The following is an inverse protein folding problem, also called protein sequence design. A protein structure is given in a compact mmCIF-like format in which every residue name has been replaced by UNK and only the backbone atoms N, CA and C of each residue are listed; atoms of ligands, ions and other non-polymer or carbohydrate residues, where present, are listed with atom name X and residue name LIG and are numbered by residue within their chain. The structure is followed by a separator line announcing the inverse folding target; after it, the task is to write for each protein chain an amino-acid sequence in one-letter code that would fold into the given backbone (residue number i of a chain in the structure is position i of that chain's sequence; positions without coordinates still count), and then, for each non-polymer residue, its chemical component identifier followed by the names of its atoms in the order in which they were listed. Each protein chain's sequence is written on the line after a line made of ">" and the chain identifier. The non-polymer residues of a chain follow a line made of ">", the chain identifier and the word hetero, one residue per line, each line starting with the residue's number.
data_IF_560912597628
#
_entry.id   IF_560912597628
#
_cell.length_a   1.000
_cell.length_b   1.000
_cell.length_c   1.000
_cell.angle_alpha   90.00
_cell.angle_beta   90.00
_cell.angle_gamma   90.00
#
_symmetry.space_group_name_H-M   'P 1'
#
loop_
_entity.id
_entity.type
_entity.pdbx_description
1 polymer ?
#
# COMPACT_ATOMS: atom_id res chain seq x y z
N UNK A 1 0.48 31.86 -12.57
CA UNK A 1 0.55 30.20 -12.52
C UNK A 1 0.55 29.63 -11.40
N UNK A 2 -0.20 28.70 -10.75
CA UNK A 2 0.04 28.28 -9.32
C UNK A 2 0.66 27.39 -9.15
N UNK A 3 1.23 27.49 -7.84
CA UNK A 3 2.39 26.24 -7.81
C UNK A 3 1.91 24.73 -7.85
N UNK A 4 2.89 23.31 -8.46
CA UNK A 4 2.57 22.50 -8.59
C UNK A 4 2.47 22.14 -6.82
N UNK A 5 1.36 20.86 -6.79
CA UNK A 5 1.98 20.11 -5.58
C UNK A 5 1.85 18.81 -5.43
N UNK A 6 3.24 18.87 -4.98
CA UNK A 6 3.86 16.83 -4.65
C UNK A 6 3.28 16.59 -3.69
N UNK A 7 2.93 15.16 -4.13
CA UNK A 7 2.00 13.94 -3.52
C UNK A 7 3.16 12.77 -3.09
N UNK A 8 3.26 12.19 -1.89
CA UNK A 8 3.49 11.01 -2.09
C UNK A 8 2.50 10.09 -1.24
N UNK A 9 2.45 9.22 -2.21
CA UNK A 9 1.88 7.89 -2.03
C UNK A 9 2.65 6.88 -1.96
N UNK A 10 2.26 6.03 -0.90
CA UNK A 10 3.34 4.93 -0.22
C UNK A 10 2.06 3.68 -0.10
N UNK A 11 2.04 2.79 -0.70
CA UNK A 11 1.68 1.52 -1.15
C UNK A 11 2.52 0.33 -0.18
N UNK A 12 2.53 -0.14 1.11
CA UNK A 12 3.47 -1.03 1.34
C UNK A 12 3.71 -2.16 1.04
N UNK A 13 2.85 -2.95 0.30
CA UNK A 13 2.97 -3.79 -0.73
C UNK A 13 4.00 -3.97 -1.81
N UNK A 14 4.56 -2.38 -2.13
CA UNK A 14 5.46 -2.51 -3.25
C UNK A 14 7.10 -3.10 -2.65
N UNK A 15 7.06 -3.08 -1.23
CA UNK A 15 8.27 -3.43 -0.53
C UNK A 15 8.17 -4.92 -0.12
N UNK A 16 7.41 -5.77 -0.88
CA UNK A 16 7.25 -7.10 -1.20
C UNK A 16 8.37 -7.58 -1.87
N UNK A 17 9.00 -8.50 -1.65
CA UNK A 17 10.35 -9.05 -2.46
C UNK A 17 9.45 -11.34 -2.59
N UNK A 18 8.80 -11.67 -3.49
CA UNK A 18 8.70 -12.57 -3.52
C UNK A 18 8.96 -13.08 -5.49
N UNK A 19 8.69 -14.46 -5.21
CA UNK A 19 8.50 -15.22 -6.83
C UNK A 19 6.76 -15.10 -7.08
N UNK A 20 6.81 -14.72 -8.68
CA UNK A 20 5.27 -14.16 -9.02
C UNK A 20 4.30 -14.61 -9.16
N UNK A 21 5.06 -16.50 -8.80
CA UNK A 21 3.69 -17.50 -8.15
C UNK A 21 3.29 -17.53 -7.36
N UNK A 22 3.92 -16.38 -6.49
CA UNK A 22 3.45 -16.42 -4.79
C UNK A 22 1.81 -16.13 -4.71
N UNK A 23 2.00 -15.02 -5.90
CA UNK A 23 1.15 -13.95 -5.75
C UNK A 23 -0.51 -14.77 -6.39
N UNK A 24 -0.63 -15.98 -7.18
CA UNK A 24 -1.47 -16.89 -7.00
C UNK A 24 -2.33 -17.65 -5.52
N UNK A 25 -1.55 -17.58 -4.95
CA UNK A 25 -1.65 -17.96 -3.23
C UNK A 25 -2.58 -16.91 -2.62
N UNK A 26 -2.22 -15.55 -2.69
CA UNK A 26 -3.12 -13.93 -2.20
C UNK A 26 -4.60 -14.39 -2.32
N UNK A 27 -4.86 -13.75 -1.28
CA UNK A 27 -6.57 -13.67 -1.11
C UNK A 27 -7.21 -12.85 -2.75
N UNK A 28 -8.32 -12.84 -3.21
CA UNK A 28 -8.73 -12.31 -3.85
C UNK A 28 -8.99 -10.61 -3.63
N UNK A 29 -8.36 -9.58 -4.51
CA UNK A 29 -8.53 -8.23 -4.43
C UNK A 29 -9.96 -7.81 -3.72
N UNK A 30 -10.17 -8.11 -2.95
CA UNK A 30 -11.40 -6.95 -2.07
C UNK A 30 -10.83 -6.14 -0.97
N UNK A 31 -11.08 -4.74 -1.11
CA UNK A 31 -10.92 -3.43 -0.03
C UNK A 31 -11.44 -4.47 1.57
N UNK A 32 -11.31 -5.23 2.21
CA UNK A 32 -11.93 -5.48 3.56
C UNK A 32 -11.19 -5.02 4.94
N UNK A 33 -12.29 -4.72 5.90
CA UNK A 33 -11.70 -4.51 7.12
C UNK A 33 -10.65 -4.96 7.93
N UNK A 34 -9.68 -4.62 8.59
CA UNK A 34 -8.30 -5.03 9.07
C UNK A 34 -8.74 -6.95 9.76
N UNK A 35 -9.88 -6.77 10.46
CA UNK A 35 -10.21 -8.14 11.05
C UNK A 35 -10.60 -8.66 10.33
N UNK A 36 -11.78 -8.75 9.21
CA UNK A 36 -11.86 -10.14 8.06
C UNK A 36 -10.76 -9.83 6.82
N UNK A 37 -9.64 -8.96 6.32
CA UNK A 37 -8.60 -9.29 5.86
C UNK A 37 -7.74 -10.25 6.55
N UNK A 38 -7.51 -9.66 7.82
CA UNK A 38 -6.60 -11.20 8.80
C UNK A 38 -7.16 -12.52 8.76
N UNK A 39 -8.36 -12.45 9.02
CA UNK A 39 -9.30 -13.59 8.83
C UNK A 39 -8.80 -14.55 7.40
N UNK A 40 -9.57 -13.88 6.05
CA UNK A 40 -9.07 -14.13 5.25
C UNK A 40 -7.82 -14.68 4.71
N UNK A 41 -6.73 -14.04 5.04
CA UNK A 41 -4.79 -14.35 4.81
C UNK A 41 -5.19 -15.84 5.98
N UNK A 42 -5.80 -15.58 7.01
CA UNK A 42 -5.72 -16.92 7.85
C UNK A 42 -5.89 -18.32 6.84
N UNK A 43 -7.23 -18.27 6.19
CA UNK A 43 -7.48 -19.18 5.17
C UNK A 43 -6.62 -19.82 4.56
N UNK A 44 -5.94 -18.76 3.66
CA UNK A 44 -4.89 -18.57 2.54
C UNK A 44 -3.61 -19.36 3.49
N UNK A 45 -2.98 -19.11 4.44
CA UNK A 45 -1.86 -19.45 5.33
C UNK A 45 -2.52 -21.00 5.78
N UNK A 46 -3.23 -21.39 6.46
CA UNK A 46 -4.06 -22.91 6.57
C UNK A 46 -3.21 -23.56 5.15
N UNK A 47 -3.70 -23.45 4.03
CA UNK A 47 -3.81 -24.22 3.08
C UNK A 47 -2.06 -23.92 2.29
N UNK A 48 -1.15 -22.80 2.26
CA UNK A 48 -0.11 -22.27 1.70
C UNK A 48 0.75 -21.72 2.62
N UNK A 49 0.95 -22.19 3.59
CA UNK A 49 1.92 -21.61 4.76
C UNK A 49 3.29 -21.71 4.00
N UNK A 50 4.13 -22.37 3.56
CA UNK A 50 5.03 -22.60 3.22
C UNK A 50 5.41 -21.53 1.91
N UNK A 51 4.82 -21.30 0.98
CA UNK A 51 4.72 -20.34 -0.12
C UNK A 51 4.34 -18.66 0.31
N UNK A 52 3.89 -18.67 0.90
CA UNK A 52 3.17 -17.33 1.80
C UNK A 52 4.42 -16.73 2.75
N UNK A 53 5.00 -17.78 3.34
CA UNK A 53 5.68 -17.59 4.13
C UNK A 53 7.82 -16.97 3.26
N UNK A 54 7.48 -17.42 2.20
CA UNK A 54 8.34 -16.94 1.10
C UNK A 54 8.44 -15.73 0.82
N UNK A 55 8.07 -14.76 1.51
CA UNK A 55 7.36 -12.89 1.00
C UNK A 55 8.29 -12.62 1.47
N UNK A 56 9.05 -11.59 1.46
CA UNK A 56 10.28 -11.05 2.41
C UNK A 56 10.05 -9.48 2.00
N UNK A 57 10.39 -8.81 3.25
CA UNK A 57 10.74 -7.17 2.93
C UNK A 57 11.71 -6.73 2.14
N UNK A 58 12.02 -5.76 1.11
CA UNK A 58 12.81 -5.36 0.67
C UNK A 58 13.36 -3.98 1.60
N UNK A 59 14.35 -4.67 2.33
CA UNK A 59 15.18 -4.02 3.50
C UNK A 59 16.07 -2.67 2.38
N UNK A 60 16.37 -2.82 1.38
CA UNK A 60 17.36 -1.80 0.83
C UNK A 60 15.92 -0.60 0.62
N UNK A 61 15.15 -0.89 -0.46
CA UNK A 61 14.42 -0.15 -0.51
C UNK A 61 13.81 0.56 0.81
N UNK A 62 13.32 -0.15 1.90
CA UNK A 62 12.89 0.63 2.86
C UNK A 62 13.94 1.34 3.21
N UNK A 63 15.52 1.00 3.35
CA UNK A 63 16.10 2.00 3.81
C UNK A 63 16.20 3.45 2.40
N UNK A 64 15.93 3.27 1.46
CA UNK A 64 15.98 4.01 1.00
C UNK A 64 14.58 5.36 0.84
N UNK A 65 13.76 4.71 1.29
CA UNK A 65 12.58 5.19 1.24
C UNK A 65 12.15 6.34 2.66
N UNK A 66 13.16 5.85 3.48
CA UNK A 66 13.54 6.45 4.82
C UNK A 66 14.21 7.52 4.56
N UNK A 67 15.23 7.39 3.75
CA UNK A 67 16.23 8.56 3.82
C UNK A 67 15.57 9.67 2.96
N UNK A 68 14.71 9.40 1.83
CA UNK A 68 13.58 10.08 1.17
C UNK A 68 12.82 11.18 2.45
N UNK A 69 12.38 9.86 3.05
CA UNK A 69 11.33 10.93 4.45
C UNK A 69 11.99 11.39 5.40
N UNK A 70 12.92 11.29 5.60
CA UNK A 70 13.99 12.25 6.32
C UNK A 70 14.23 14.09 5.79
N UNK A 71 14.32 13.68 4.74
CA UNK A 71 14.89 15.07 3.74
C UNK A 71 13.44 15.72 3.65
N UNK A 72 12.06 15.24 4.43
CA UNK A 72 11.27 15.98 4.71
C UNK A 72 11.14 16.97 5.35
N UNK A 73 9.98 18.29 5.01
CA UNK A 73 9.42 19.07 6.55
C UNK A 73 9.14 18.16 7.23
N UNK A 74 9.54 18.73 8.58
CA UNK A 74 8.79 18.22 9.96
C UNK A 74 7.51 18.26 9.86
N UNK A 75 6.90 19.33 9.54
CA UNK A 75 5.63 20.12 9.12
C UNK A 75 4.91 19.23 8.24
N UNK A 76 5.21 18.57 6.88
CA UNK A 76 4.64 17.71 6.19
C UNK A 76 3.48 17.12 6.43
N UNK A 77 1.92 17.00 6.58
CA UNK A 77 1.09 16.39 6.66
C UNK A 77 1.20 15.23 6.01
N UNK A 78 1.17 13.85 7.53
CA UNK A 78 1.18 12.79 6.91
C UNK A 78 0.22 11.81 7.57
N UNK A 79 -0.76 11.10 6.56
CA UNK A 79 -1.64 10.42 6.82
C UNK A 79 -1.54 8.55 7.24
N UNK A 80 -1.56 7.75 7.60
CA UNK A 80 -1.35 6.31 7.76
C UNK A 80 -2.67 5.40 8.16
N UNK A 81 -3.30 4.52 6.95
CA UNK A 81 -4.49 4.26 6.58
C UNK A 81 -4.02 3.01 6.55
N UNK A 82 -5.48 1.82 6.46
CA UNK A 82 -4.99 0.43 5.99
C UNK A 82 -5.57 -0.18 4.22
N UNK A 83 -6.21 1.32 4.31
CA UNK A 83 -6.37 0.95 2.79
C UNK A 83 -6.38 2.55 1.85
N UNK A 84 -5.51 2.23 0.92
CA UNK A 84 -5.14 2.99 0.00
C UNK A 84 -6.66 3.75 -0.61
N UNK A 85 -7.95 3.51 -1.04
CA UNK A 85 -8.79 4.34 -1.29
C UNK A 85 -8.91 6.01 -0.21
N UNK A 86 -8.18 6.19 0.68
CA UNK A 86 -8.82 7.32 1.80
C UNK A 86 -7.66 7.77 1.50
N UNK A 87 -6.58 7.45 0.33
CA UNK A 87 -5.79 9.03 0.13
C UNK A 87 -6.53 10.15 -0.56
N UNK A 88 -7.73 9.47 -1.46
CA UNK A 88 -8.66 10.51 -2.24
C UNK A 88 -9.30 11.30 -1.56
N UNK A 89 -9.79 10.96 -0.19
CA UNK A 89 -10.18 11.82 0.26
C UNK A 89 -9.23 12.40 1.50
N UNK A 90 -8.25 12.28 1.67
CA UNK A 90 -6.90 13.42 2.40
C UNK A 90 -6.72 14.37 0.93
N UNK A 91 -6.37 13.79 0.00
CA UNK A 91 -5.63 15.15 -1.24
C UNK A 91 -7.19 15.98 -1.18
N UNK A 92 -8.69 15.67 -1.16
CA UNK A 92 -9.52 16.23 -1.26
C UNK A 92 -9.47 17.51 -0.18
N UNK A 93 -9.55 17.04 1.04
CA UNK A 93 -9.64 17.93 2.51
C UNK A 93 -8.31 18.94 2.12
N UNK A 94 -7.39 18.61 1.17
CA UNK A 94 -5.86 19.62 1.67
C UNK A 94 -5.91 20.21 0.75
N UNK A 95 -6.42 20.35 -0.88
CA UNK A 95 -6.82 20.62 -2.13
C UNK A 95 -8.25 20.69 -2.24
N UNK A 96 -9.03 21.65 -1.97
CA UNK A 96 -10.67 21.34 -2.36
C UNK A 96 -10.58 21.73 -3.63
N UNK A 97 -10.22 22.98 -3.79
CA UNK A 97 -10.26 23.31 -5.63
C UNK A 97 -9.78 22.47 -6.62
N UNK A 98 -10.75 22.37 -7.51
CA UNK A 98 -10.46 21.26 -8.76
C UNK A 98 -9.27 21.49 -9.67
N UNK A 99 -8.95 23.15 -9.96
CA UNK A 99 -7.48 23.91 -10.77
C UNK A 99 -6.36 23.71 -9.77
N UNK A 100 -5.87 23.46 -8.62
CA UNK A 100 -5.24 22.93 -8.07
C UNK A 100 -4.37 22.13 -9.25
N UNK A 101 -3.10 22.17 -9.15
CA UNK A 101 -1.42 21.29 -10.24
C UNK A 101 -1.60 20.57 -9.18
N UNK A 102 -1.33 18.90 -9.16
CA UNK A 102 -0.93 18.01 -8.73
C UNK A 102 0.34 17.16 -9.50
N UNK A 103 1.04 16.83 -8.83
CA UNK A 103 2.10 15.91 -9.64
C UNK A 103 1.86 14.83 -7.92
N UNK A 104 1.60 13.64 -8.93
CA UNK A 104 1.44 11.94 -7.19
C UNK A 104 2.37 11.02 -7.77
N UNK A 105 3.34 10.92 -7.17
CA UNK A 105 4.37 10.38 -7.07
C UNK A 105 3.60 8.54 -6.56
N UNK A 106 3.12 7.60 -6.77
CA UNK A 106 2.52 6.42 -6.59
C UNK A 106 3.49 5.36 -6.60
N UNK A 107 4.02 5.01 -4.94
CA UNK A 107 5.23 3.74 -4.88
C UNK A 107 3.77 2.83 -4.35
N UNK A 108 3.87 1.93 -5.48
CA UNK A 108 2.90 1.01 -5.04
C UNK A 108 3.16 -0.31 -6.05
N UNK A 109 2.79 -1.57 -5.36
CA UNK A 109 2.63 -2.85 -6.93
C UNK A 109 1.61 -2.32 -7.66
N UNK A 110 0.76 -1.52 -7.17
CA UNK A 110 -0.52 -1.38 -8.11
C UNK A 110 -0.50 -0.46 -8.53
N UNK A 111 -1.37 -0.21 -10.26
CA UNK A 111 -1.04 1.23 -11.14
C UNK A 111 -2.31 2.11 -10.24
N UNK A 112 -3.15 1.61 -9.42
CA UNK A 112 -4.55 2.60 -8.84
C UNK A 112 -5.36 3.30 -10.32
N UNK A 113 -5.22 2.62 -11.23
CA UNK A 113 -6.43 3.01 -12.58
C UNK A 113 -7.23 1.54 -12.97
N UNK A 114 -7.86 0.81 -12.23
CA UNK A 114 -8.20 -0.50 -12.73
C UNK A 114 -9.70 0.33 -12.96
N UNK A 115 -10.18 -0.34 -13.97
CA UNK A 115 -11.91 0.17 -14.52
C UNK A 115 -12.78 -0.69 -14.32
N UNK A 116 -12.58 -1.98 -13.50
CA UNK A 116 -13.39 -2.67 -12.98
C UNK A 116 -14.88 -2.22 -11.88
N UNK A 117 -14.49 -1.24 -10.96
CA UNK A 117 -15.56 -1.09 -10.30
C UNK A 117 -15.90 1.08 -11.06
N UNK A 118 -17.12 1.19 -11.12
CA UNK A 118 -17.17 2.60 -10.85
C UNK A 118 -17.34 3.60 -9.61
N UNK A 119 -17.25 2.27 -8.63
CA UNK A 119 -17.14 3.38 -7.32
C UNK A 119 -15.11 3.41 -7.04
N UNK A 120 -15.35 4.16 -5.58
CA UNK A 120 -14.04 4.80 -5.57
C UNK A 120 -13.77 3.53 -4.41
N UNK A 121 -12.62 2.62 -5.25
CA UNK A 121 -11.75 1.76 -3.83
C UNK A 121 -10.13 1.84 -4.15
N UNK A 122 -9.68 1.10 -2.97
CA UNK A 122 -7.89 0.85 -3.39
C UNK A 122 -7.22 1.03 -4.68
N UNK A 123 -7.89 0.68 -5.51
CA UNK A 123 -7.43 -0.06 -7.10
C UNK A 123 -7.71 0.98 -8.04
N UNK A 124 -8.51 2.14 -7.83
CA UNK A 124 -9.31 3.46 -8.92
C UNK A 124 -8.83 4.61 -8.54
N UNK A 125 -8.51 4.74 -7.23
CA UNK A 125 -8.60 6.01 -6.86
C UNK A 125 -7.56 7.26 -7.08
N UNK A 126 -6.82 6.96 -7.96
CA UNK A 126 -5.95 7.77 -9.22
C UNK A 126 -6.77 8.11 -10.57
N UNK A 127 -8.06 7.13 -11.08
CA UNK A 127 -8.94 7.77 -12.07
C UNK A 127 -9.35 8.41 -11.36
N UNK A 128 -10.17 8.66 -10.28
CA UNK A 128 -11.16 9.36 -9.39
C UNK A 128 -10.53 10.54 -9.39
N UNK A 129 -9.02 10.42 -8.89
CA UNK A 129 -8.59 11.56 -8.34
C UNK A 129 -7.86 12.24 -9.90
N UNK A 130 -7.63 12.01 -11.11
CA UNK A 130 -7.80 12.71 -12.61
C UNK A 130 -8.79 13.10 -13.07
N UNK A 131 -9.77 12.40 -12.82
CA UNK A 131 -11.61 12.58 -13.01
C UNK A 131 -11.52 14.42 -12.39
N UNK A 132 -11.44 14.62 -10.85
CA UNK A 132 -11.34 15.75 -10.27
C UNK A 132 -10.86 17.13 -10.34
N UNK A 133 -9.61 16.42 -10.73
CA UNK A 133 -8.51 17.33 -10.82
C UNK A 133 -7.85 17.49 -12.86
N UNK A 134 -8.26 18.34 -13.52
CA UNK A 134 -7.93 18.62 -14.76
C UNK A 134 -6.62 18.31 -14.86
N UNK A 135 -5.78 19.29 -13.90
CA UNK A 135 -4.29 19.20 -13.77
C UNK A 135 -3.43 17.93 -12.95
N UNK A 136 -3.77 17.08 -13.16
CA UNK A 136 -2.69 16.22 -12.21
C UNK A 136 -2.25 15.08 -13.05
N UNK A 137 -0.98 15.19 -13.06
CA UNK A 137 0.06 14.43 -13.36
C UNK A 137 0.32 13.23 -12.11
N UNK A 138 0.52 11.94 -12.69
CA UNK A 138 1.05 10.51 -11.91
C UNK A 138 1.96 9.89 -12.61
N UNK A 139 3.05 10.07 -11.66
CA UNK A 139 4.10 8.80 -11.52
C UNK A 139 3.89 7.61 -10.69
N UNK A 140 4.21 6.40 -11.17
CA UNK A 140 3.81 5.18 -11.17
C UNK A 140 5.63 4.86 -10.89
N UNK A 141 5.85 4.44 -9.15
CA UNK A 141 6.93 3.84 -8.96
C UNK A 141 5.90 2.03 -8.52
N UNK A 142 7.00 1.29 -9.47
CA UNK A 142 6.28 -0.03 -9.66
C UNK A 142 7.33 -1.25 -9.04
N UNK A 143 6.41 -1.85 -8.40
CA UNK A 143 7.48 -3.46 -7.68
C UNK A 143 7.98 -4.13 -9.09
N UNK A 144 9.02 -4.54 -9.09
CA UNK A 144 9.95 -5.68 -10.36
C UNK A 144 8.59 -6.34 -10.86
N UNK A 145 7.75 -6.98 -9.83
CA UNK A 145 6.70 -8.07 -10.34
C UNK A 145 5.45 -7.27 -11.11
N UNK A 146 5.45 -5.90 -10.59
CA UNK A 146 4.22 -5.68 -10.94
C UNK A 146 3.83 -5.27 -12.81
N UNK A 147 4.43 -4.86 -13.19
CA UNK A 147 4.24 -5.23 -15.07
C UNK A 147 4.13 -6.69 -15.59
N UNK A 148 4.51 -7.55 -14.78
CA UNK A 148 4.51 -8.64 -15.02
C UNK A 148 2.92 -9.33 -14.47
N UNK A 149 2.61 -9.24 -13.43
CA UNK A 149 1.01 -9.93 -12.54
C UNK A 149 0.13 -9.23 -13.28
N UNK A 150 0.85 -7.49 -13.19
CA UNK A 150 -0.62 -6.38 -13.17
C UNK A 150 -0.73 -5.77 -14.59
N UNK A 151 0.14 -6.20 -15.70
CA UNK A 151 -0.03 -5.54 -17.08
C UNK A 151 0.94 -3.83 -16.82
N UNK A 152 1.04 -3.63 -18.55
CA UNK A 152 1.36 -2.19 -18.07
C UNK A 152 0.49 -1.30 -18.36
N UNK A 153 0.29 0.36 -17.83
CA UNK A 153 -0.56 1.02 -18.44
C UNK A 153 -0.16 2.03 -18.66
N UNK A 154 -0.73 3.14 -19.55
CA UNK A 154 -0.23 4.22 -19.54
C UNK A 154 -0.37 5.40 -18.37
N UNK A 155 0.55 4.88 -17.90
CA UNK A 155 1.16 5.68 -16.75
C UNK A 155 2.74 5.97 -16.91
N UNK A 156 3.60 7.08 -16.91
CA UNK A 156 4.87 6.76 -16.47
C UNK A 156 5.57 5.95 -15.32
N UNK A 157 6.21 4.78 -15.61
CA UNK A 157 6.82 3.78 -14.91
C UNK A 157 8.02 4.04 -14.43
N UNK A 158 8.42 3.55 -12.94
CA UNK A 158 9.63 3.45 -12.51
C UNK A 158 10.03 2.63 -11.84
N UNK A 159 10.83 1.98 -11.62
CA UNK A 159 11.55 0.83 -10.71
C UNK A 159 12.26 1.33 -9.69
N UNK A 160 12.50 2.18 -9.48
CA UNK A 160 13.49 2.86 -8.61
C UNK A 160 13.17 4.36 -7.85
N UNK A 161 13.44 5.16 -7.05
CA UNK A 161 13.38 6.20 -6.57
C UNK A 161 14.67 7.51 -7.27
N UNK A 162 15.02 7.04 -8.00
CA UNK A 162 15.83 7.93 -8.61
C UNK A 162 15.93 9.49 -8.95
N UNK A 163 14.43 9.62 -9.28
CA UNK A 163 13.68 10.52 -9.72
C UNK A 163 13.42 11.42 -8.52
N UNK A 164 12.95 10.80 -7.21
CA UNK A 164 11.76 11.37 -6.02
C UNK A 164 12.78 11.92 -5.75
N UNK A 165 14.29 11.42 -5.15
CA UNK A 165 15.32 11.25 -3.89
C UNK A 165 15.76 12.75 -3.28
N UNK A 166 15.36 13.86 -4.13
CA UNK A 166 15.54 15.36 -3.68
C UNK A 166 14.14 16.15 -4.01
N UNK A 167 12.91 15.77 -4.32
CA UNK A 167 11.41 15.87 -4.60
C UNK A 167 11.23 16.31 -2.89
N UNK A 168 10.42 17.40 -2.78
CA UNK A 168 9.99 18.10 -1.80
C UNK A 168 8.44 17.70 -1.91
N UNK A 169 7.57 17.08 -0.94
CA UNK A 169 6.54 17.16 -0.82
C UNK A 169 5.84 17.31 -0.16
N UNK A 170 4.44 17.80 -0.50
CA UNK A 170 3.56 18.97 0.89
C UNK A 170 2.62 17.93 0.57
N UNK A 171 2.15 16.40 0.52
CA UNK A 171 1.64 15.29 1.31
C UNK A 171 2.36 14.67 1.03
N UNK A 172 1.91 13.35 2.37
CA UNK A 172 2.41 12.03 2.21
C UNK A 172 1.45 11.45 2.80
N UNK A 173 1.05 10.17 2.11
CA UNK A 173 0.30 9.19 2.46
C UNK A 173 0.90 7.68 2.37
N UNK A 174 0.64 6.81 3.49
CA UNK A 174 1.08 5.73 4.25
C UNK A 174 0.04 4.54 4.04
N UNK A 175 0.11 3.51 3.40
CA UNK A 175 -1.28 2.43 3.69
C UNK A 175 -0.57 1.26 3.87
N UNK A 176 -1.27 0.42 4.77
CA UNK A 176 -0.44 -0.64 5.16
C UNK A 176 -0.96 -1.65 3.87
N UNK A 177 -2.09 -1.83 3.00
CA UNK A 177 -2.85 -2.12 2.04
C UNK A 177 -3.07 -3.82 2.94
N UNK A 178 -3.78 -3.98 3.84
CA UNK A 178 -4.24 -4.91 4.27
C UNK A 178 -4.51 -6.27 3.60
N UNK A 179 -5.38 -6.10 2.33
CA UNK A 179 -5.36 -7.39 1.55
C UNK A 179 -4.39 -7.81 0.90
N UNK A 180 -3.42 -6.47 0.39
CA UNK A 180 -2.05 -7.17 -0.38
C UNK A 180 -0.91 -7.27 0.25
N UNK A 181 -1.37 -7.08 1.80
CA UNK A 181 0.36 -6.95 2.66
C UNK A 181 -0.01 -8.76 3.41
N UNK A 182 0.79 -9.79 3.19
CA UNK A 182 0.73 -10.67 3.92
C UNK A 182 1.31 -10.24 5.10
N UNK A 183 -0.01 -10.65 6.38
CA UNK A 183 0.47 -10.78 7.91
C UNK A 183 1.67 -10.43 8.57
N UNK A 184 2.66 -11.61 8.38
CA UNK A 184 4.02 -11.85 8.65
C UNK A 184 5.23 -10.76 8.49
N UNK A 185 4.41 -9.44 7.46
CA UNK A 185 5.22 -8.47 6.92
C UNK A 185 5.03 -7.23 7.92
N UNK A 186 3.63 -7.49 8.83
CA UNK A 186 3.33 -6.56 9.50
C UNK A 186 4.60 -5.42 10.23
N UNK A 187 5.38 -6.16 11.14
CA UNK A 187 6.72 -5.75 11.96
C UNK A 187 7.35 -4.82 10.70
N UNK A 188 8.07 -5.03 9.57
CA UNK A 188 8.35 -4.19 8.84
C UNK A 188 7.69 -3.17 8.39
N UNK A 189 6.48 -3.27 8.25
CA UNK A 189 5.21 -1.66 8.31
C UNK A 189 5.46 -1.25 9.25
N UNK A 190 5.61 -1.65 10.59
CA UNK A 190 5.12 -1.16 11.65
C UNK A 190 6.53 -0.34 12.03
N UNK A 191 7.50 -0.60 11.72
CA UNK A 191 8.81 -0.22 11.40
C UNK A 191 8.76 1.45 11.04
N UNK A 192 7.99 1.21 9.88
CA UNK A 192 8.14 2.37 8.82
C UNK A 192 7.06 3.54 9.27
N UNK A 193 6.02 2.94 9.83
CA UNK A 193 4.98 3.68 10.79
C UNK A 193 5.42 4.35 11.82
N UNK A 194 6.31 4.07 12.85
CA UNK A 194 7.31 4.72 13.89
C UNK A 194 8.00 5.54 12.92
N UNK A 195 8.67 4.92 12.30
CA UNK A 195 9.45 5.95 11.54
C UNK A 195 8.83 7.28 11.11
N UNK A 196 7.47 7.21 10.15
CA UNK A 196 7.16 8.20 10.23
C UNK A 196 6.33 9.19 11.33
N UNK A 197 5.70 8.44 12.79
CA UNK A 197 5.38 8.94 13.71
C UNK A 197 6.68 9.74 14.45
N UNK A 198 7.83 9.27 14.57
CA UNK A 198 8.74 10.19 15.14
C UNK A 198 9.23 11.53 14.29
N UNK A 199 9.30 11.11 12.34
CA UNK A 199 9.77 11.97 12.05
C UNK A 199 8.91 13.42 11.66
N UNK A 200 7.69 12.87 11.72
CA UNK A 200 6.81 14.31 11.76
C UNK A 200 5.66 14.92 12.49
N UNK A 201 5.32 16.15 12.66
CA UNK A 201 4.66 16.40 13.42
C UNK A 201 3.06 16.03 13.57
N UNK A 202 2.83 16.69 12.16
CA UNK A 202 1.33 15.81 12.04
C UNK A 202 1.03 15.13 11.00
N UNK A 203 1.01 13.62 11.85
CA UNK A 203 0.62 12.38 11.65
C UNK A 203 -0.44 12.22 11.91
N UNK A 204 -1.79 11.52 10.91
CA UNK A 204 -2.94 10.67 11.39
C UNK A 204 -3.15 9.89 11.45
N UNK A 205 -3.00 8.82 12.11
CA UNK A 205 -3.00 7.15 12.44
C UNK A 205 -4.39 6.93 12.63
N UNK A 206 -4.86 5.65 11.77
CA UNK A 206 -5.96 4.71 11.93
C UNK A 206 -5.62 4.02 13.15
N UNK A 207 -6.58 3.45 13.96
CA UNK A 207 -6.52 2.62 15.18
C UNK A 207 -5.98 1.05 14.57
N UNK A 208 -6.66 0.40 13.44
CA UNK A 208 -6.75 -0.37 13.24
C UNK A 208 -5.28 -1.14 12.51
N UNK A 209 -4.27 -0.14 12.45
CA UNK A 209 -3.05 -0.18 12.29
C UNK A 209 -1.90 -0.24 13.15
N UNK A 210 -2.24 0.57 14.10
CA UNK A 210 -1.30 0.48 15.33
C UNK A 210 -0.63 -1.23 15.85
N UNK A 211 -1.50 -1.77 15.26
CA UNK A 211 -1.30 -3.55 15.84
C UNK A 211 -1.22 -4.60 14.96
N UNK A 212 -0.03 -5.08 15.35
CA UNK A 212 0.31 -6.21 14.17
C UNK A 212 -1.31 -7.54 14.20
N UNK A 213 -1.13 -7.75 13.03
CA UNK A 213 -2.30 -8.67 12.91
C UNK A 213 -1.72 -10.10 13.26
N UNK A 214 -2.01 -10.50 14.36
CA UNK A 214 -1.74 -12.08 15.14
C UNK A 214 -2.37 -13.21 13.89
N UNK A 215 -1.45 -13.17 12.85
CA UNK A 215 -2.09 -14.57 12.01
C UNK A 215 -2.00 -16.06 12.53
N UNK A 216 -0.57 -16.00 13.11
CA UNK A 216 -0.82 -17.61 13.46
C UNK A 216 -2.05 -18.22 15.09
N UNK A 217 -2.59 -16.73 15.50
CA UNK A 217 -4.00 -16.94 16.34
C UNK A 217 -4.82 -17.43 15.74
N UNK A 218 -5.06 -17.22 14.27
CA UNK A 218 -5.84 -16.96 13.54
C UNK A 218 -5.49 -18.52 12.94
N UNK A 219 -4.46 -18.64 12.35
CA UNK A 219 -4.64 -19.85 12.09
C UNK A 219 -4.77 -21.13 12.84
N UNK A 220 -4.01 -21.09 14.07
CA UNK A 220 -4.49 -22.35 15.34
C UNK A 220 -6.34 -22.28 15.27
N UNK A 221 -6.61 -21.06 15.38
CA UNK A 221 -8.10 -21.20 15.42
C UNK A 221 -8.84 -21.93 14.58
N UNK A 222 -8.17 -21.38 13.13
CA UNK A 222 -9.12 -22.13 12.23
C UNK A 222 -8.48 -23.71 11.78
N UNK A 223 -6.84 -23.97 11.96
CA UNK A 223 -7.45 -25.59 11.92
C UNK A 223 -7.73 -26.29 13.32
N UNK A 224 -8.19 -25.77 14.46
CA UNK A 224 -9.17 -26.63 15.40
C UNK A 224 -10.37 -26.35 15.12
N UNK A 225 -11.23 -25.71 14.21
CA UNK A 225 -11.87 -25.63 13.93
C UNK A 225 -12.68 -26.22 12.87
N UNK A 226 -11.64 -26.60 11.93
CA UNK A 226 -12.07 -27.32 10.80
C UNK A 226 -12.03 -28.51 10.41
N UNK A 227 -13.18 -29.10 10.30
CA UNK A 227 -13.51 -30.86 10.27
C UNK A 227 -12.05 -31.25 9.24
N UNK A 228 -11.72 -32.46 10.27
CA UNK A 228 -10.75 -33.27 9.35
C UNK A 228 -10.81 -33.77 8.01
N UNK A 229 -11.89 -33.89 6.94
CA UNK A 229 -12.25 -33.60 5.77
C UNK A 229 -10.68 -33.12 5.24
N UNK A 230 -10.31 -32.13 5.27
CA UNK A 230 -8.99 -31.07 4.36
C UNK A 230 -7.75 -31.57 5.16
N UNK A 231 -7.67 -32.64 6.38
CA UNK A 231 -6.29 -33.60 6.15
C UNK A 231 -6.09 -34.26 5.29
N UNK A 232 -7.11 -34.62 4.15
CA UNK A 232 -6.73 -36.17 3.65
C UNK A 232 -6.28 -35.69 2.41
N UNK A 233 -6.07 -34.66 1.86
CA UNK A 233 -4.78 -33.88 0.44
C UNK A 233 -3.33 -34.00 0.57
N UNK A 234 -3.17 -34.97 1.19
CA UNK A 234 -1.46 -34.88 1.61
C UNK A 234 -1.08 -36.01 0.78
#
# INVERSE_FOLDING_TARGET
>A
MGEIRNILSIDFDYFQVADKKVFDFYPDGIDLPTQVSTFVWGTHYVANEDMLKTVLPDKAKLIEIKDILERQSYYTPVQIRQSHKHIYDFILKQYPDCQEKLHIVNIDMHHDCFNNNPQLDCGNWIKHIKEYYEKCQVDWIANKVSAEVYGIQDLPIQYDFSKIKDMKFDLIYLCRSDNWLPPHLDESFNDLRKFCLSQFYKVTCEACIETIRNIDSVIQELKEKMPQVYRTKQ
#
